data_IF_477106427374
#
_entry.id   IF_477106427374
#
_cell.length_a   1.000
_cell.length_b   1.000
_cell.length_c   1.000
_cell.angle_alpha   90.00
_cell.angle_beta   90.00
_cell.angle_gamma   90.00
#
_symmetry.space_group_name_H-M   'P 1'
#
loop_
_entity.id
_entity.type
_entity.pdbx_description
1 polymer ?
#
# COMPACT_ATOMS: atom_id res chain seq x y z
N UNK A 1 21.66 -8.68 -8.84
CA UNK A 1 20.84 -6.77 -8.66
C UNK A 1 21.59 -6.03 -8.40
N UNK A 2 22.25 -4.75 -8.93
CA UNK A 2 22.87 -3.90 -8.61
C UNK A 2 21.58 -2.96 -7.58
N UNK A 3 22.49 -2.27 -6.28
CA UNK A 3 21.65 -1.75 -5.09
C UNK A 3 20.77 -1.18 -5.59
N UNK A 4 20.23 -0.31 -6.55
CA UNK A 4 19.14 0.60 -6.82
C UNK A 4 18.54 0.02 -7.82
N UNK A 5 18.54 -1.17 -8.08
CA UNK A 5 17.41 -2.12 -8.62
C UNK A 5 16.35 -2.71 -7.30
N UNK A 6 17.80 -3.08 -6.22
CA UNK A 6 16.95 -3.47 -5.08
C UNK A 6 15.75 -2.70 -4.23
N UNK A 7 16.55 -1.17 -4.02
CA UNK A 7 16.06 -0.13 -3.48
C UNK A 7 14.51 0.06 -4.11
N UNK A 8 14.72 0.33 -5.68
CA UNK A 8 13.31 0.49 -6.30
C UNK A 8 12.46 -0.93 -6.24
N UNK A 9 12.67 -2.31 -5.94
CA UNK A 9 11.70 -3.35 -5.71
C UNK A 9 11.06 -3.26 -4.57
N UNK A 10 12.06 -2.74 -3.97
CA UNK A 10 11.66 -2.61 -2.46
C UNK A 10 10.79 -1.50 -2.20
N UNK A 11 10.72 -0.43 -2.72
CA UNK A 11 9.85 0.34 -2.69
C UNK A 11 8.62 0.28 -3.35
N UNK A 12 8.30 -0.30 -4.34
CA UNK A 12 7.75 -0.77 -5.53
C UNK A 12 6.57 -1.84 -4.63
N UNK A 13 6.92 -2.69 -3.84
CA UNK A 13 6.54 -3.86 -3.23
C UNK A 13 5.42 -2.93 -2.08
N UNK A 14 6.40 -2.50 -1.42
CA UNK A 14 6.35 -1.94 -0.18
C UNK A 14 5.19 -0.60 -0.51
N UNK A 15 4.41 -0.27 -2.11
CA UNK A 15 3.90 0.89 -2.35
C UNK A 15 2.59 0.51 -2.73
N UNK A 16 1.52 -0.13 -1.29
CA UNK A 16 0.47 -0.53 -1.79
C UNK A 16 -0.76 0.23 -2.50
N UNK A 17 -1.88 0.16 -2.56
CA UNK A 17 -3.09 1.19 -2.68
C UNK A 17 -2.80 2.24 -1.70
N UNK A 18 -3.18 1.24 -0.50
CA UNK A 18 -3.56 2.13 0.52
C UNK A 18 -2.21 2.96 0.93
N UNK A 19 -0.42 2.80 0.52
CA UNK A 19 0.22 3.66 0.78
C UNK A 19 -0.34 5.04 0.15
N UNK A 20 -0.83 5.25 -0.56
CA UNK A 20 -1.17 6.15 -1.67
C UNK A 20 -2.68 6.48 -1.23
N UNK A 21 -3.93 6.03 -1.10
CA UNK A 21 -5.07 6.53 -0.41
C UNK A 21 -5.19 6.70 1.20
N UNK A 22 -4.85 5.72 1.78
CA UNK A 22 -4.87 5.73 3.04
C UNK A 22 -3.81 6.74 4.21
N UNK A 23 -2.61 6.59 3.19
CA UNK A 23 -2.14 8.09 3.73
C UNK A 23 -2.60 9.28 3.66
N UNK A 24 -3.40 9.60 2.27
CA UNK A 24 -4.07 11.00 2.21
C UNK A 24 -4.86 11.36 2.99
N UNK A 25 -5.95 9.76 3.71
CA UNK A 25 -7.00 9.69 3.92
C UNK A 25 -6.84 10.23 5.25
N UNK A 26 -5.83 9.55 6.22
CA UNK A 26 -5.47 10.14 7.51
C UNK A 26 -4.73 11.52 7.56
N UNK A 27 -3.83 11.76 6.28
CA UNK A 27 -3.88 13.67 6.24
C UNK A 27 -5.12 14.49 6.36
N UNK A 28 -6.00 14.04 5.31
CA UNK A 28 -7.57 14.91 5.49
C UNK A 28 -8.14 14.83 7.00
N UNK A 29 -7.98 13.26 7.79
CA UNK A 29 -8.85 13.63 8.98
C UNK A 29 -7.85 14.23 10.15
N UNK A 30 -6.54 14.43 10.16
CA UNK A 30 -5.62 13.89 11.26
C UNK A 30 -4.67 14.96 11.24
N UNK A 31 -4.50 15.72 9.83
CA UNK A 31 -3.62 17.01 9.26
C UNK A 31 -1.90 15.84 9.03
N UNK A 32 -0.97 17.02 8.99
CA UNK A 32 0.00 16.76 8.78
C UNK A 32 1.15 15.42 9.54
N UNK A 33 0.30 15.15 11.25
CA UNK A 33 0.41 13.44 11.94
C UNK A 33 0.39 12.71 11.27
N UNK A 34 -1.00 12.54 10.39
CA UNK A 34 -1.25 11.15 10.16
C UNK A 34 -0.64 10.53 9.23
N UNK A 35 0.18 11.45 7.68
CA UNK A 35 0.85 10.94 7.02
C UNK A 35 2.26 10.24 7.63
N UNK A 36 2.38 11.60 8.31
CA UNK A 36 3.98 11.35 9.30
C UNK A 36 3.84 9.93 9.88
N UNK A 37 2.72 9.45 11.06
CA UNK A 37 3.05 8.60 11.26
C UNK A 37 2.55 7.22 11.04
N UNK A 38 1.82 7.44 9.32
CA UNK A 38 1.92 6.32 8.72
C UNK A 38 3.35 6.19 7.30
N UNK A 39 4.20 6.99 7.04
CA UNK A 39 5.37 6.68 6.75
C UNK A 39 6.36 6.35 7.87
N UNK A 40 6.28 7.17 8.31
CA UNK A 40 7.66 6.83 9.65
C UNK A 40 7.31 5.27 10.28
N UNK A 41 6.47 4.84 10.65
CA UNK A 41 5.82 3.79 11.24
C UNK A 41 6.48 2.54 10.61
N UNK A 42 6.09 2.66 9.50
CA UNK A 42 6.46 1.60 8.25
C UNK A 42 7.95 1.65 7.70
N UNK A 43 8.61 2.87 7.52
CA UNK A 43 10.10 2.85 7.41
C UNK A 43 10.78 1.84 8.65
N UNK A 44 10.63 2.06 9.62
CA UNK A 44 10.92 1.56 10.33
C UNK A 44 11.09 -0.64 10.18
N UNK A 45 9.69 -0.86 9.65
CA UNK A 45 10.02 -2.25 9.42
C UNK A 45 11.05 -2.45 8.17
N UNK A 46 10.80 -1.33 6.88
CA UNK A 46 11.66 -1.40 6.06
C UNK A 46 12.61 -2.27 6.42
N UNK A 47 13.32 -1.01 7.36
CA UNK A 47 14.95 -0.76 7.86
C UNK A 47 15.11 -2.64 8.17
N UNK A 48 14.36 -2.89 9.27
CA UNK A 48 14.49 -3.73 10.56
C UNK A 48 14.28 -5.24 9.61
N UNK A 49 13.96 -5.43 8.16
CA UNK A 49 13.68 -6.41 7.24
C UNK A 49 14.80 -6.31 6.14
N UNK A 50 15.61 -5.38 6.45
CA UNK A 50 16.66 -5.66 5.86
C UNK A 50 18.10 -6.20 6.49
N UNK A 51 17.85 -6.04 8.01
CA UNK A 51 18.49 -6.98 8.77
C UNK A 51 18.79 -8.44 8.43
N UNK A 52 17.16 -8.94 8.91
CA UNK A 52 16.95 -10.07 8.46
C UNK A 52 17.26 -10.64 7.20
N UNK A 53 16.84 -9.88 5.87
CA UNK A 53 17.33 -10.37 4.87
C UNK A 53 19.14 -10.53 4.57
N UNK A 54 19.72 -10.15 5.17
CA UNK A 54 20.89 -10.50 5.33
C UNK A 54 21.21 -11.64 6.02
N UNK A 55 20.27 -11.68 7.24
CA UNK A 55 20.37 -13.05 8.24
C UNK A 55 20.12 -14.38 7.09
N UNK A 56 19.07 -13.99 6.73
CA UNK A 56 18.19 -15.43 5.65
C UNK A 56 19.35 -15.59 4.76
N UNK A 57 20.18 -15.09 4.38
CA UNK A 57 20.81 -15.17 3.22
C UNK A 57 22.72 -15.78 3.82
N UNK A 58 23.00 -15.35 5.00
CA UNK A 58 23.95 -16.12 5.86
C UNK A 58 23.54 -17.69 6.16
N UNK A 59 22.47 -17.63 7.07
CA UNK A 59 22.47 -18.86 7.59
C UNK A 59 21.21 -19.73 6.69
N UNK A 60 20.54 -19.57 5.44
CA UNK A 60 19.61 -20.48 4.99
C UNK A 60 19.71 -19.46 3.38
N UNK A 61 21.19 -19.85 2.66
CA UNK A 61 20.73 -19.35 1.20
C UNK A 61 19.75 -19.95 0.07
N UNK A 62 19.41 -21.43 0.94
CA UNK A 62 18.95 -22.16 -0.34
C UNK A 62 17.06 -22.29 0.09
N UNK A 63 16.80 -21.70 1.36
CA UNK A 63 15.76 -21.51 1.53
C UNK A 63 14.65 -20.87 0.37
N UNK A 64 13.57 -21.38 0.51
CA UNK A 64 12.70 -20.20 -1.28
C UNK A 64 11.22 -19.24 0.09
N UNK A 65 11.33 -19.73 0.93
CA UNK A 65 10.08 -19.40 1.64
C UNK A 65 10.78 -19.09 3.42
N UNK A 66 10.12 -18.37 4.13
CA UNK A 66 10.81 -17.97 5.52
C UNK A 66 10.03 -18.86 6.37
N UNK A 67 9.16 -19.62 5.84
CA UNK A 67 8.36 -21.09 6.48
C UNK A 67 9.40 -22.20 6.36
N UNK A 68 10.36 -22.09 5.61
CA UNK A 68 11.00 -23.21 5.05
C UNK A 68 12.34 -23.68 6.24
N UNK A 69 12.44 -21.91 6.67
CA UNK A 69 13.47 -21.51 7.57
C UNK A 69 12.53 -21.61 9.24
N UNK A 70 11.07 -21.53 9.51
CA UNK A 70 10.62 -21.84 10.38
C UNK A 70 10.30 -23.46 11.00
N UNK A 71 9.81 -24.32 9.76
CA UNK A 71 9.86 -25.38 10.03
C UNK A 71 11.52 -26.53 10.52
N UNK A 72 12.47 -25.74 9.64
CA UNK A 72 13.93 -26.63 10.15
C UNK A 72 13.93 -26.33 11.40
N UNK A 73 13.88 -24.55 12.29
CA UNK A 73 13.93 -24.99 13.54
C UNK A 73 13.29 -25.39 14.29
N UNK A 74 12.24 -24.94 14.24
CA UNK A 74 10.81 -25.42 15.27
C UNK A 74 10.20 -26.90 15.09
N UNK A 75 9.98 -27.32 13.77
CA UNK A 75 9.53 -28.47 12.96
C UNK A 75 8.25 -28.11 12.89
N UNK A 76 7.29 -29.29 12.43
CA UNK A 76 6.30 -28.96 11.54
C UNK A 76 4.77 -28.20 12.05
N UNK A 77 4.78 -28.81 13.52
CA UNK A 77 3.49 -27.52 14.45
C UNK A 77 3.70 -26.34 14.14
N UNK A 78 5.47 -25.81 14.66
CA UNK A 78 5.26 -24.37 14.22
C UNK A 78 4.94 -24.08 12.83
N UNK A 79 5.33 -24.93 11.42
CA UNK A 79 5.66 -24.42 10.62
C UNK A 79 3.96 -24.15 9.79
N UNK A 80 3.01 -25.34 9.84
CA UNK A 80 1.80 -25.19 10.15
C UNK A 80 0.90 -23.89 10.56
N UNK A 81 1.06 -23.32 11.69
CA UNK A 81 0.79 -21.92 12.53
C UNK A 81 1.29 -21.01 11.91
N UNK A 82 2.45 -20.75 11.68
CA UNK A 82 2.97 -19.55 10.06
C UNK A 82 2.47 -19.66 9.09
N UNK A 83 2.07 -21.34 8.41
CA UNK A 83 1.69 -21.26 7.48
C UNK A 83 0.10 -21.00 7.46
N UNK A 84 -0.05 -20.69 8.33
CA UNK A 84 -2.21 -20.91 8.64
C UNK A 84 -2.03 -18.93 8.69
N UNK A 85 -0.60 -18.03 9.00
CA UNK A 85 -0.96 -16.92 9.33
C UNK A 85 -0.17 -15.97 7.90
N UNK A 86 0.52 -16.99 6.98
CA UNK A 86 0.78 -16.23 6.26
C UNK A 86 0.06 -16.41 5.14
N UNK A 87 -0.77 -17.10 4.57
CA UNK A 87 -2.07 -17.35 4.33
C UNK A 87 -2.90 -15.73 4.43
N UNK A 88 -3.40 -15.97 5.55
CA UNK A 88 -4.44 -15.10 6.13
C UNK A 88 -3.53 -13.44 5.62
N UNK A 89 -2.49 -13.11 6.05
CA UNK A 89 -1.58 -12.04 6.01
C UNK A 89 -1.92 -11.83 4.23
N UNK A 90 -1.00 -12.91 3.10
CA UNK A 90 -1.34 -12.58 1.94
C UNK A 90 -2.95 -12.30 0.77
N UNK A 91 -4.02 -12.99 1.85
CA UNK A 91 -5.62 -12.38 1.60
C UNK A 91 -5.75 -11.18 2.16
N UNK A 92 -5.34 -10.58 3.99
CA UNK A 92 -5.90 -9.68 3.78
C UNK A 92 -5.31 -8.37 3.08
N UNK A 93 -3.85 -8.32 2.59
CA UNK A 93 -2.98 -7.24 1.62
C UNK A 93 -3.49 -7.52 0.37
N UNK A 94 -4.15 -9.14 -0.43
CA UNK A 94 -4.57 -8.68 -1.71
C UNK A 94 -5.67 -8.03 -1.64
N UNK A 95 -6.91 -8.23 -0.47
CA UNK A 95 -7.97 -7.73 -0.36
C UNK A 95 -8.25 -6.21 -0.49
N UNK A 96 -7.20 -5.55 0.69
CA UNK A 96 -6.53 -4.03 0.13
C UNK A 96 -6.76 -3.65 -0.80
N UNK A 97 -5.41 -4.07 -1.54
CA UNK A 97 -5.24 -3.84 -2.91
C UNK A 97 -6.35 -4.07 -4.33
N UNK A 98 -7.40 -4.96 -3.91
CA UNK A 98 -8.86 -5.05 -4.63
C UNK A 98 -9.71 -3.96 -4.29
N UNK A 99 -9.87 -4.00 -2.91
CA UNK A 99 -11.33 -2.82 -2.60
C UNK A 99 -10.40 -1.22 -2.63
N UNK A 100 -9.68 -1.26 -2.78
CA UNK A 100 -8.86 0.20 -2.97
C UNK A 100 -8.67 0.92 -4.54
N UNK A 101 -8.65 -0.69 -5.17
CA UNK A 101 -8.21 -0.33 -6.74
C UNK A 101 -10.07 -0.60 -7.51
N UNK A 102 -10.56 -1.01 -6.63
CA UNK A 102 -12.12 -1.17 -7.59
C UNK A 102 -13.05 0.18 -7.28
N UNK A 103 -12.74 0.49 -5.75
CA UNK A 103 -13.39 1.91 -5.50
C UNK A 103 -12.79 3.10 -6.20
N UNK A 104 -11.32 3.18 -6.58
CA UNK A 104 -10.88 4.25 -7.29
C UNK A 104 -11.23 4.39 -8.81
N UNK A 105 -11.21 2.71 -9.08
CA UNK A 105 -11.89 2.55 -10.66
C UNK A 105 -13.50 3.16 -10.83
N UNK A 106 -14.33 2.51 -9.43
CA UNK A 106 -15.37 3.04 -10.08
C UNK A 106 -15.59 4.63 -9.87
N UNK A 107 -14.96 5.58 -9.24
CA UNK A 107 -15.03 6.93 -8.77
C UNK A 107 -14.39 7.61 -9.90
N UNK A 108 -13.45 6.92 -10.85
CA UNK A 108 -13.01 7.58 -12.02
C UNK A 108 -13.91 7.51 -13.36
N UNK A 109 -14.21 6.28 -13.66
CA UNK A 109 -14.16 5.57 -14.69
C UNK A 109 -16.14 5.41 -14.57
N UNK A 110 -17.28 5.33 -13.49
CA UNK A 110 -18.51 5.00 -13.16
C UNK A 110 -18.58 3.49 -13.32
N UNK A 111 -17.58 2.70 -13.74
CA UNK A 111 -17.26 1.11 -13.66
C UNK A 111 -17.74 0.39 -12.36
N UNK A 112 -18.47 -0.69 -12.52
CA UNK A 112 -19.52 -0.96 -11.24
C UNK A 112 -18.01 -1.86 -10.59
N UNK A 113 -18.03 -1.62 -9.43
CA UNK A 113 -17.18 -2.15 -8.22
C UNK A 113 -16.64 -3.35 -8.09
N UNK A 114 -18.05 -4.43 -8.54
CA UNK A 114 -18.05 -5.92 -8.47
C UNK A 114 -17.25 -6.09 -9.71
N UNK A 115 -17.42 -5.54 -11.03
CA UNK A 115 -17.15 -5.86 -12.10
C UNK A 115 -15.44 -5.94 -11.92
N UNK A 116 -15.19 -4.21 -11.27
CA UNK A 116 -13.30 -3.93 -11.39
C UNK A 116 -13.00 -4.92 -10.27
N UNK A 117 -13.47 -4.76 -9.07
CA UNK A 117 -13.03 -6.13 -8.51
C UNK A 117 -12.13 -7.58 -9.32
N UNK A 118 -13.17 -8.17 -9.90
CA UNK A 118 -13.32 -8.79 -10.60
C UNK A 118 -12.07 -9.00 -11.98
N UNK A 119 -12.35 -8.11 -12.72
CA UNK A 119 -11.48 -7.82 -13.72
C UNK A 119 -9.91 -7.50 -13.24
N UNK A 120 -9.50 -6.55 -12.19
CA UNK A 120 -8.32 -5.81 -11.89
C UNK A 120 -7.33 -7.39 -11.47
N UNK A 121 -7.77 -8.50 -10.61
CA UNK A 121 -6.56 -9.59 -10.76
C UNK A 121 -6.73 -10.24 -12.05
N UNK A 122 -7.71 -10.41 -13.13
CA UNK A 122 -7.83 -11.08 -14.11
C UNK A 122 -6.08 -10.75 -15.30
N UNK A 123 -5.83 -9.00 -15.50
CA UNK A 123 -4.59 -8.39 -15.45
C UNK A 123 -3.89 -8.48 -14.93
N UNK A 124 -3.69 -8.65 -13.49
CA UNK A 124 -2.26 -9.04 -12.83
C UNK A 124 -2.03 -10.64 -12.84
N UNK A 125 -2.96 -11.22 -13.25
CA UNK A 125 -2.91 -13.26 -13.17
C UNK A 125 -2.15 -12.95 -14.57
N UNK A 126 -2.35 -12.29 -15.58
CA UNK A 126 -1.95 -12.96 -16.91
C UNK A 126 -0.58 -12.42 -17.04
N UNK A 127 -0.37 -10.89 -16.65
CA UNK A 127 1.22 -10.58 -16.55
C UNK A 127 1.97 -11.45 -15.63
N UNK A 128 1.77 -11.48 -14.19
CA UNK A 128 2.17 -12.66 -13.27
C UNK A 128 2.58 -14.10 -13.92
N UNK A 129 2.07 -14.56 -14.48
CA UNK A 129 1.86 -15.84 -15.58
C UNK A 129 3.37 -15.82 -16.92
N UNK A 130 2.84 -14.58 -17.36
CA UNK A 130 3.48 -14.54 -18.40
C UNK A 130 4.95 -14.31 -18.05
N UNK A 131 5.40 -13.39 -17.23
CA UNK A 131 6.61 -12.66 -16.40
C UNK A 131 7.49 -13.32 -15.40
N UNK A 132 7.32 -14.00 -14.69
CA UNK A 132 7.99 -14.98 -13.51
C UNK A 132 8.56 -13.74 -12.83
N UNK A 133 8.89 -14.06 -11.50
CA UNK A 133 9.98 -13.53 -10.71
C UNK A 133 11.18 -12.41 -11.25
N UNK A 134 11.17 -12.90 -12.23
CA UNK A 134 12.78 -11.94 -12.65
C UNK A 134 12.15 -10.70 -13.91
N UNK A 135 10.82 -11.08 -14.45
CA UNK A 135 10.17 -10.01 -14.81
C UNK A 135 9.37 -8.71 -13.74
N UNK A 136 8.66 -9.40 -13.03
CA UNK A 136 8.15 -8.94 -11.92
C UNK A 136 9.25 -7.74 -11.54
N UNK A 137 10.47 -8.23 -11.06
CA UNK A 137 11.75 -7.57 -10.61
C UNK A 137 12.00 -6.07 -11.60
N UNK A 138 11.96 -6.24 -12.74
CA UNK A 138 11.95 -5.18 -13.59
C UNK A 138 11.01 -4.37 -14.12
N UNK A 139 9.13 -4.68 -14.14
CA UNK A 139 8.35 -4.78 -14.54
C UNK A 139 8.16 -3.51 -12.54
N UNK A 140 8.45 -3.98 -12.10
CA UNK A 140 8.48 -3.10 -10.49
C UNK A 140 9.60 -1.69 -10.38
N UNK A 141 10.57 -1.92 -10.83
CA UNK A 141 11.17 -0.65 -11.23
C UNK A 141 10.37 0.60 -12.47
N UNK A 142 9.85 0.25 -13.38
CA UNK A 142 9.30 0.58 -14.05
C UNK A 142 7.87 1.67 -13.25
N UNK A 143 7.01 0.44 -12.31
CA UNK A 143 6.01 0.51 -11.54
C UNK A 143 6.48 1.82 -10.83
N UNK A 144 7.61 1.76 -9.39
CA UNK A 144 8.09 2.69 -9.20
C UNK A 144 8.30 3.61 -9.72
N UNK A 145 9.14 4.09 -10.92
CA UNK A 145 9.12 5.38 -11.77
C UNK A 145 8.05 6.27 -12.21
N UNK A 146 6.91 5.45 -12.41
CA UNK A 146 5.86 6.17 -12.93
C UNK A 146 5.66 6.60 -11.84
N UNK A 147 4.80 6.02 -10.36
CA UNK A 147 4.63 6.81 -9.73
C UNK A 147 5.19 7.68 -9.47
N UNK A 148 6.96 7.72 -9.54
CA UNK A 148 7.19 8.77 -8.68
C UNK A 148 7.41 10.18 -9.55
N UNK A 149 7.25 9.80 -11.13
CA UNK A 149 6.67 10.59 -12.48
C UNK A 149 5.51 11.66 -11.55
N UNK A 150 4.63 10.81 -11.40
CA UNK A 150 2.95 11.30 -11.00
C UNK A 150 3.29 12.38 -9.65
N UNK A 151 4.04 11.98 -8.99
CA UNK A 151 4.47 12.25 -6.93
C UNK A 151 4.79 13.70 -7.93
N UNK A 152 6.06 13.68 -7.90
CA UNK A 152 6.53 14.89 -8.67
C UNK A 152 5.67 15.65 -9.18
N UNK A 153 4.53 15.37 -10.14
CA UNK A 153 3.67 16.28 -10.76
C UNK A 153 2.76 16.57 -10.06
N UNK A 154 2.64 16.24 -8.67
CA UNK A 154 1.35 16.77 -7.81
C UNK A 154 1.86 17.32 -6.52
N UNK A 155 3.17 17.08 -6.44
CA UNK A 155 4.21 18.07 -5.38
C UNK A 155 3.50 19.37 -6.19
N UNK A 156 4.82 19.42 -7.23
CA UNK A 156 5.18 20.39 -8.15
C UNK A 156 3.76 21.15 -8.64
N UNK A 157 2.20 20.74 -8.71
CA UNK A 157 1.28 21.28 -9.57
C UNK A 157 0.62 22.04 -7.62
N UNK A 158 0.54 21.03 -6.57
CA UNK A 158 -0.02 21.66 -5.47
C UNK A 158 1.00 22.61 -5.14
N UNK A 159 2.34 23.47 -4.81
CA UNK A 159 2.93 23.76 -4.13
C UNK A 159 3.86 25.11 -4.95
N UNK A 160 3.55 24.93 -6.36
CA UNK A 160 4.13 25.85 -7.62
C UNK A 160 3.22 26.53 -8.38
N UNK A 161 2.34 25.90 -8.49
CA UNK A 161 1.12 26.45 -9.69
C UNK A 161 0.16 27.47 -9.26
N UNK A 162 0.18 28.15 -9.64
CA UNK A 162 -1.25 29.33 -8.99
C UNK A 162 -2.26 28.96 -9.07
N UNK A 163 -2.61 28.34 -10.30
CA UNK A 163 -3.84 28.32 -10.58
C UNK A 163 -4.34 26.37 -9.82
N UNK A 164 -3.38 26.43 -9.19
CA UNK A 164 -3.97 25.05 -8.27
C UNK A 164 -4.69 25.26 -7.10
N UNK A 165 -4.96 26.29 -6.82
CA UNK A 165 -5.89 27.17 -5.86
C UNK A 165 -4.80 27.61 -4.33
N UNK A 166 -3.80 26.64 -4.41
CA UNK A 166 -2.74 26.67 -3.20
C UNK A 166 -1.43 27.61 -3.65
N UNK A 167 -0.39 27.03 -4.75
CA UNK A 167 0.42 27.71 -5.60
C UNK A 167 1.44 27.52 -4.68
N UNK A 168 1.92 27.76 -3.54
CA UNK A 168 2.99 27.83 -2.36
C UNK A 168 2.55 26.78 -1.06
N UNK A 169 3.82 26.84 -0.24
CA UNK A 169 3.65 26.13 0.83
C UNK A 169 3.45 26.87 1.89
N UNK A 170 3.54 28.42 2.01
CA UNK A 170 3.12 29.37 2.60
C UNK A 170 1.38 29.60 2.84
N UNK A 171 1.01 29.48 1.73
CA UNK A 171 -0.27 29.56 1.47
C UNK A 171 -1.54 28.27 1.55
N UNK A 172 -0.53 27.12 1.88
CA UNK A 172 -0.98 26.17 2.05
C UNK A 172 -1.01 26.24 3.57
N UNK A 173 -0.02 26.44 4.63
CA UNK A 173 -0.24 27.07 5.80
C UNK A 173 -1.29 27.93 6.10
N UNK A 174 -1.35 29.10 5.25
CA UNK A 174 -2.40 29.98 5.76
C UNK A 174 -3.75 29.68 5.61
N UNK A 175 -4.16 28.60 3.84
CA UNK A 175 -5.38 28.33 3.68
C UNK A 175 -6.05 26.78 4.99
N UNK A 176 -5.01 26.05 5.60
CA UNK A 176 -5.37 25.16 6.97
C UNK A 176 -5.79 25.57 7.95
N UNK A 177 -4.55 27.03 8.56
CA UNK A 177 -5.05 27.77 9.45
C UNK A 177 -6.05 28.44 9.41
N UNK A 178 -7.32 28.90 8.38
CA UNK A 178 -8.07 29.60 8.31
C UNK A 178 -9.09 28.39 8.58
N UNK A 179 -9.34 27.60 7.81
CA UNK A 179 -10.02 25.94 7.73
C UNK A 179 -9.78 25.63 9.43
N UNK A 180 -9.11 25.61 9.61
CA UNK A 180 -9.00 25.32 11.72
C UNK A 180 -9.98 26.43 12.42
N UNK A 181 -9.78 27.63 11.82
CA UNK A 181 -10.45 28.50 12.49
C UNK A 181 -12.01 28.58 12.73
N UNK A 182 -12.47 28.07 11.38
CA UNK A 182 -14.04 28.09 10.64
C UNK A 182 -14.98 27.25 12.38
N UNK A 183 -15.97 27.95 12.44
CA UNK A 183 -17.00 28.00 13.15
C UNK A 183 -17.82 26.51 12.51
N UNK A 184 -18.71 26.35 14.06
CA UNK A 184 -19.44 25.24 12.76
C UNK A 184 -20.86 25.67 11.93
N UNK A 185 -20.97 26.78 12.25
CA UNK A 185 -22.01 27.84 11.48
C UNK A 185 -21.37 28.07 10.06
N UNK A 186 -20.28 28.50 9.76
CA UNK A 186 -19.76 28.51 8.67
C UNK A 186 -19.06 26.95 8.09
N UNK A 187 -18.77 25.92 8.46
CA UNK A 187 -18.73 24.70 7.84
C UNK A 187 -20.41 24.42 7.31
N UNK A 188 -21.47 24.84 8.40
CA UNK A 188 -22.71 24.27 7.91
C UNK A 188 -22.68 25.38 6.60
N UNK A 189 -22.69 26.43 6.39
CA UNK A 189 -22.75 27.21 5.63
C UNK A 189 -21.94 26.60 4.13
N UNK A 190 -20.50 26.58 4.20
CA UNK A 190 -19.96 25.46 3.24
C UNK A 190 -20.40 24.46 3.18
N UNK A 191 -21.43 23.92 3.35
CA UNK A 191 -21.93 22.40 2.82
C UNK A 191 -21.58 21.61 4.01
N UNK A 192 -20.87 21.31 4.74
CA UNK A 192 -21.33 20.53 6.09
C UNK A 192 -20.06 19.43 5.46
N UNK A 193 -19.00 19.86 5.24
CA UNK A 193 -17.73 19.05 5.20
C UNK A 193 -16.97 18.68 6.31
N UNK A 194 -16.80 17.14 5.88
CA UNK A 194 -16.22 16.40 7.33
C UNK A 194 -14.76 16.94 7.33
N UNK A 195 -14.15 17.52 6.40
CA UNK A 195 -12.87 18.39 6.93
C UNK A 195 -13.10 20.04 6.92
N UNK A 196 -14.02 20.68 7.83
CA UNK A 196 -13.81 21.74 8.11
C UNK A 196 -13.66 22.01 9.89
N UNK A 197 -12.99 23.11 10.08
CA UNK A 197 -12.77 23.67 11.55
C UNK A 197 -12.25 23.45 11.80
N UNK A 198 -11.11 23.15 13.20
CA UNK A 198 -10.38 22.62 14.10
C UNK A 198 -10.72 20.92 14.12
N UNK A 199 -9.72 19.84 13.85
CA UNK A 199 -9.54 18.78 14.07
C UNK A 199 -9.78 18.12 16.05
N UNK A 200 -10.67 17.76 16.05
CA UNK A 200 -10.80 17.26 17.24
C UNK A 200 -9.43 16.15 18.05
N UNK A 201 -9.04 16.63 19.38
CA UNK A 201 -7.72 16.18 19.28
C UNK A 201 -6.22 16.47 18.94
N UNK A 202 -6.17 17.46 17.76
CA UNK A 202 -5.24 18.27 17.72
C UNK A 202 -4.77 19.25 18.47
N UNK A 203 -4.07 19.40 18.89
CA UNK A 203 -3.23 21.06 19.89
C UNK A 203 -3.84 22.06 18.64
N UNK A 204 -4.64 22.93 19.32
CA UNK A 204 -5.31 24.18 18.92
C UNK A 204 -6.12 23.77 17.94
N UNK A 205 -6.86 22.49 17.49
CA UNK A 205 -7.17 22.22 16.50
C UNK A 205 -6.92 21.94 14.99
N UNK A 206 -5.10 22.54 15.25
CA UNK A 206 -4.40 22.75 13.88
C UNK A 206 -4.44 21.11 12.80
N UNK A 207 -4.15 21.38 11.69
CA UNK A 207 -3.83 20.43 11.04
C UNK A 207 -2.66 20.55 10.80
N UNK A 208 -2.02 21.95 11.26
CA UNK A 208 -0.14 21.78 11.16
C UNK A 208 0.46 21.05 11.93
N UNK A 209 -0.26 20.29 13.45
CA UNK A 209 0.42 19.75 14.55
C UNK A 209 0.75 18.49 14.67
N UNK A 210 2.16 18.05 15.02
CA UNK A 210 2.66 17.06 15.51
C UNK A 210 1.76 16.29 16.74
N UNK A 211 1.07 17.13 17.71
CA UNK A 211 0.74 16.75 18.79
C UNK A 211 -0.87 16.62 18.40
N UNK A 212 -1.09 15.43 17.80
CA UNK A 212 -2.68 14.84 17.12
C UNK A 212 -2.73 13.44 18.41
N UNK A 213 -3.68 13.19 18.63
CA UNK A 213 -4.02 12.01 19.96
C UNK A 213 -4.82 11.07 18.83
N UNK A 214 -5.36 11.79 17.73
CA UNK A 214 -6.02 10.39 16.57
C UNK A 214 -4.98 10.28 15.55
N UNK A 215 -3.83 11.10 15.31
CA UNK A 215 -2.88 10.79 14.49
C UNK A 215 -1.75 9.40 15.41
N UNK A 216 -1.81 9.93 16.78
CA UNK A 216 -0.65 8.73 17.49
C UNK A 216 -1.30 7.76 17.55
N UNK A 217 -2.88 8.08 17.85
CA UNK A 217 -3.38 6.20 18.01
C UNK A 217 -3.31 5.08 17.17
N UNK A 218 -3.55 5.95 15.66
CA UNK A 218 -3.07 5.85 14.38
C UNK A 218 -1.97 4.91 14.16
N UNK A 219 -1.08 6.18 14.30
CA UNK A 219 0.56 5.48 14.51
C UNK A 219 0.78 4.19 15.23
N UNK A 220 0.28 3.86 16.23
CA UNK A 220 0.55 2.54 16.86
C UNK A 220 0.02 1.57 16.33
N UNK A 221 -1.28 1.61 15.71
CA UNK A 221 -1.96 0.42 15.62
C UNK A 221 -1.37 0.33 13.59
N UNK A 222 -0.88 1.62 13.29
CA UNK A 222 -0.15 1.43 11.73
C UNK A 222 1.14 0.09 12.29
N UNK A 223 1.92 0.71 13.10
CA UNK A 223 3.11 0.03 13.31
C UNK A 223 3.11 -1.76 14.18
N UNK A 224 2.08 -1.61 14.75
CA UNK A 224 2.00 -3.05 15.27
C UNK A 224 1.15 -3.92 14.58
N UNK A 225 0.35 -3.16 13.54
CA UNK A 225 -0.42 -4.20 12.30
C UNK A 225 0.41 -4.62 11.37
N UNK A 226 1.89 -3.40 10.63
CA UNK A 226 2.39 -3.67 9.85
C UNK A 226 3.21 -4.19 10.41
N UNK A 227 3.58 -4.86 11.58
CA UNK A 227 5.11 -5.33 11.83
C UNK A 227 4.29 -7.43 11.88
N UNK A 228 2.80 -7.02 11.88
CA UNK A 228 2.82 -8.93 11.83
C UNK A 228 2.12 -9.05 10.04
N UNK A 229 2.24 -7.57 9.33
CA UNK A 229 1.66 -8.13 8.01
C UNK A 229 2.75 -7.79 7.08
N UNK A 230 3.59 -7.26 7.52
CA UNK A 230 5.59 -7.43 6.75
C UNK A 230 6.24 -8.66 6.78
N UNK A 231 6.25 -9.43 8.60
CA UNK A 231 6.93 -9.97 8.87
C UNK A 231 6.26 -11.55 8.41
N UNK A 232 5.31 -11.43 8.29
CA UNK A 232 4.19 -12.90 8.26
C UNK A 232 4.07 -12.96 6.47
N UNK A 233 4.21 -12.31 5.72
CA UNK A 233 3.76 -11.94 4.34
C UNK A 233 5.65 -12.40 3.74
N UNK A 234 5.13 -13.34 2.58
CA UNK A 234 5.89 -14.28 2.29
C UNK A 234 6.12 -13.44 0.40
N UNK A 235 5.54 -12.31 0.31
CA UNK A 235 6.12 -11.39 -1.04
C UNK A 235 7.28 -10.42 -0.66
N UNK A 236 7.54 -10.23 0.75
CA UNK A 236 8.99 -9.83 1.33
C UNK A 236 9.59 -10.28 1.75
N UNK A 237 9.31 -11.77 1.89
CA UNK A 237 10.83 -12.85 2.21
C UNK A 237 10.98 -12.93 0.91
N UNK A 238 10.31 -13.15 -0.24
CA UNK A 238 11.03 -13.48 -1.62
C UNK A 238 11.68 -12.30 -1.88
N UNK A 239 11.48 -11.58 -1.74
CA UNK A 239 12.21 -10.32 -2.34
C UNK A 239 13.92 -10.55 -1.35
N UNK A 240 13.63 -10.86 -0.41
CA UNK A 240 14.67 -10.65 0.56
C UNK A 240 15.68 -11.92 0.06
N UNK A 241 14.70 -13.00 0.34
CA UNK A 241 15.81 -14.47 -0.91
C UNK A 241 16.09 -14.12 -2.02
N UNK A 242 15.84 -13.41 -2.59
CA UNK A 242 16.44 -12.79 -3.84
C UNK A 242 17.28 -12.27 -4.15
N UNK A 243 17.38 -11.25 -2.97
CA UNK A 243 18.77 -10.29 -3.00
C UNK A 243 20.01 -10.95 -2.75
N UNK A 244 20.91 -10.22 -3.48
CA UNK A 244 22.60 -10.57 -2.98
C UNK A 244 22.78 -9.70 -1.88
N UNK A 245 23.69 -10.48 -1.31
CA UNK A 245 24.38 -10.01 0.05
C UNK A 245 25.00 -8.90 0.12
N UNK A 246 25.97 -8.25 -0.62
CA UNK A 246 26.52 -7.26 -0.66
C UNK A 246 25.53 -5.82 -1.24
N UNK A 247 24.27 -6.23 -1.65
CA UNK A 247 23.46 -5.43 -2.18
C UNK A 247 22.24 -5.03 -1.11
N UNK A 248 22.24 -5.74 -0.19
CA UNK A 248 20.94 -5.92 0.45
C UNK A 248 20.96 -4.72 1.25
N UNK A 249 21.79 -4.59 2.18
CA UNK A 249 21.85 -3.32 3.61
C UNK A 249 21.74 -1.80 2.76
N UNK A 250 22.54 -2.17 1.82
CA UNK A 250 22.58 -0.31 1.05
C UNK A 250 20.71 -0.50 0.28
N UNK A 251 20.36 -1.88 -0.03
CA UNK A 251 18.99 -1.41 -0.85
C UNK A 251 17.78 -1.42 0.07
N UNK A 252 18.03 -1.88 1.13
CA UNK A 252 17.01 -1.95 2.43
C UNK A 252 16.87 -0.22 2.77
N UNK A 253 18.31 0.34 3.61
CA UNK A 253 18.29 1.27 3.69
C UNK A 253 17.54 2.27 2.53
N UNK A 254 18.26 2.75 1.74
CA UNK A 254 17.81 3.35 0.64
C UNK A 254 16.02 3.59 0.32
N UNK A 255 16.02 1.63 0.09
CA UNK A 255 14.60 2.19 -0.09
C UNK A 255 13.76 2.18 1.00
N UNK A 256 13.99 2.06 2.29
CA UNK A 256 13.39 2.37 3.62
C UNK A 256 13.05 4.09 3.34
N UNK A 257 14.37 4.94 2.91
CA UNK A 257 14.28 6.09 3.08
C UNK A 257 13.38 6.77 1.62
N UNK A 258 13.36 6.07 0.44
CA UNK A 258 13.17 6.66 -0.86
C UNK A 258 11.22 6.34 -0.48
N UNK A 259 11.06 5.02 0.41
CA UNK A 259 9.61 4.98 0.57
C UNK A 259 8.79 5.60 1.50
N UNK A 260 9.59 5.94 2.54
CA UNK A 260 8.72 7.21 3.00
C UNK A 260 8.39 8.36 2.40
N UNK A 261 9.05 8.87 1.09
CA UNK A 261 8.23 10.10 0.79
C UNK A 261 7.57 10.06 -0.13
N UNK A 262 6.92 8.77 -0.45
CA UNK A 262 6.05 8.33 -1.25
C UNK A 262 4.98 8.41 -0.64
N UNK A 263 4.91 8.09 0.46
CA UNK A 263 2.86 8.13 1.48
C UNK A 263 3.44 9.74 2.05
N UNK A 264 4.05 9.80 2.21
CA UNK A 264 4.04 11.78 2.99
C UNK A 264 3.78 12.95 1.90
N UNK A 265 4.60 12.71 0.67
CA UNK A 265 4.43 13.25 -0.72
C UNK A 265 3.45 13.74 -0.90
N UNK A 266 2.84 12.68 -1.21
CA UNK A 266 1.43 12.70 -1.73
C UNK A 266 0.02 12.88 -0.91
N UNK A 267 0.20 12.32 0.20
CA UNK A 267 -0.50 13.11 2.05
C UNK A 267 -0.25 14.07 2.09
N UNK A 268 0.80 14.70 2.04
CA UNK A 268 0.95 16.60 2.54
C UNK A 268 0.08 17.28 0.98
N UNK A 269 0.53 16.63 -0.20
CA UNK A 269 -0.14 17.52 -1.08
C UNK A 269 -1.48 17.23 -1.33
N UNK A 270 -1.86 16.44 -1.84
CA UNK A 270 -2.88 15.45 -2.49
C UNK A 270 -4.31 15.81 -1.06
N UNK A 271 -3.92 15.36 -0.21
CA UNK A 271 -4.84 14.99 1.08
C UNK A 271 -4.85 16.24 2.10
N UNK A 272 -4.13 17.25 1.78
CA UNK A 272 -4.11 18.35 3.19
C UNK A 272 -4.21 19.65 2.01
N UNK A 273 -4.17 19.53 0.35
CA UNK A 273 -5.20 20.22 -0.34
C UNK A 273 -6.82 19.85 -0.53
N UNK A 274 -6.78 19.11 -0.56
CA UNK A 274 -8.42 18.67 -0.13
C UNK A 274 -9.35 19.48 0.96
N UNK A 275 -8.30 19.61 2.12
CA UNK A 275 -9.11 20.13 3.27
C UNK A 275 -8.47 22.33 2.80
N UNK A 276 -7.49 22.37 2.60
CA UNK A 276 -7.32 23.71 2.29
C UNK A 276 -7.94 24.40 1.36
N UNK A 277 -8.52 23.79 0.05
CA UNK A 277 -9.17 23.80 -1.03
C UNK A 277 -10.94 23.66 -0.41
N UNK A 278 -11.07 23.21 0.76
CA UNK A 278 -12.43 22.89 1.14
C UNK A 278 -13.30 21.87 0.34
N UNK A 279 -12.54 20.69 -0.57
CA UNK A 279 -13.01 19.67 -1.46
C UNK A 279 -14.17 18.88 -1.18
N UNK A 280 -15.60 18.78 -1.53
CA UNK A 280 -16.53 18.68 -0.84
C UNK A 280 -16.00 16.34 -1.02
N UNK A 281 -15.66 16.14 -0.20
CA UNK A 281 -15.64 14.89 0.17
C UNK A 281 -16.18 14.56 1.28
N UNK A 282 -16.79 13.55 1.78
CA UNK A 282 -17.59 12.98 2.55
C UNK A 282 -16.33 12.17 3.45
N UNK A 283 -16.71 11.51 4.39
CA UNK A 283 -16.14 10.87 5.61
C UNK A 283 -16.17 8.85 5.07
N UNK A 284 -17.12 9.02 4.20
CA UNK A 284 -17.13 7.79 3.52
C UNK A 284 -16.29 7.80 1.96
N UNK A 285 -15.96 8.50 1.44
CA UNK A 285 -15.69 8.57 0.37
C UNK A 285 -14.35 8.55 0.57
N UNK A 286 -13.41 9.30 1.77
CA UNK A 286 -12.23 8.88 2.49
C UNK A 286 -12.10 8.11 2.83
N UNK A 287 -13.28 7.40 3.50
CA UNK A 287 -12.67 5.93 4.15
C UNK A 287 -12.62 4.99 3.14
N UNK A 288 -13.11 4.97 1.72
CA UNK A 288 -13.15 4.60 0.28
C UNK A 288 -11.60 4.93 -0.04
N UNK A 289 -10.92 5.86 0.03
CA UNK A 289 -9.90 6.20 -0.25
C UNK A 289 -9.61 7.11 -1.63
N UNK A 290 -10.82 7.93 -1.19
CA UNK A 290 -11.02 9.08 -2.62
C UNK A 290 -10.76 10.23 -2.34
N UNK A 291 -9.60 11.21 -1.36
CA UNK A 291 -9.14 12.11 -0.76
C UNK A 291 -8.23 12.80 -2.26
N UNK A 292 -7.05 11.78 -2.74
CA UNK A 292 -6.60 12.09 -3.44
C UNK A 292 -7.12 12.08 -5.01
N UNK A 293 -7.68 11.06 -5.32
CA UNK A 293 -8.63 11.44 -6.72
C UNK A 293 -9.10 12.93 -6.53
N UNK A 294 -9.99 12.85 -5.83
CA UNK A 294 -10.55 14.36 -5.13
C UNK A 294 -10.03 15.74 -5.64
N UNK A 295 -8.88 15.78 -5.23
CA UNK A 295 -7.78 16.54 -5.33
C UNK A 295 -7.35 16.43 -6.68
N UNK A 296 -7.10 15.53 -7.34
CA UNK A 296 -6.37 15.38 -8.10
C UNK A 296 -7.16 15.87 -9.39
N UNK A 297 -8.88 15.55 -9.54
CA UNK A 297 -9.82 16.09 -10.53
C UNK A 297 -9.56 17.39 -10.03
N UNK A 298 -10.08 17.85 -9.34
CA UNK A 298 -10.31 19.09 -8.71
C UNK A 298 -9.14 20.12 -9.85
N UNK A 299 -7.53 19.81 -9.75
CA UNK A 299 -6.27 20.54 -10.18
C UNK A 299 -6.20 20.74 -11.72
N UNK A 300 -6.60 19.39 -12.34
CA UNK A 300 -5.95 18.68 -13.27
C UNK A 300 -7.38 18.30 -14.17
N UNK A 301 -8.70 18.41 -13.64
CA UNK A 301 -9.91 17.48 -14.49
C UNK A 301 -9.74 16.18 -14.64
N UNK A 302 -9.64 16.11 -15.88
CA UNK A 302 -9.89 14.53 -16.14
C UNK A 302 -8.06 13.78 -16.20
N UNK A 303 -7.28 14.59 -16.80
CA UNK A 303 -5.98 14.14 -16.78
C UNK A 303 -5.21 13.76 -15.18
N UNK A 304 -5.98 14.40 -13.83
CA UNK A 304 -5.27 14.75 -12.67
C UNK A 304 -6.14 13.18 -12.38
N UNK A 305 -7.21 12.64 -12.60
CA UNK A 305 -7.89 11.43 -12.17
C UNK A 305 -7.27 10.49 -13.36
N UNK A 306 -6.96 10.25 -14.09
CA UNK A 306 -6.25 9.28 -14.80
C UNK A 306 -5.08 9.46 -14.17
N UNK A 307 -3.94 10.49 -14.00
CA UNK A 307 -2.82 10.01 -13.04
C UNK A 307 -2.95 9.38 -12.38
N UNK A 308 -3.65 9.87 -11.30
CA UNK A 308 -4.41 9.11 -10.26
C UNK A 308 -4.64 7.80 -10.07
N UNK A 309 -5.50 7.42 -11.68
CA UNK A 309 -5.60 5.47 -11.82
C UNK A 309 -4.42 5.15 -12.42
N UNK A 310 -3.47 5.72 -12.56
CA UNK A 310 -2.11 5.30 -13.32
C UNK A 310 -1.40 5.15 -11.98
N UNK A 311 -1.22 5.88 -11.56
CA UNK A 311 -0.43 5.62 -10.03
C UNK A 311 -0.60 4.32 -9.23
N UNK A 312 -2.34 4.13 -9.52
CA UNK A 312 -2.96 3.22 -8.34
C UNK A 312 -2.62 1.37 -9.13
N UNK A 313 -3.03 2.02 -10.16
CA UNK A 313 -2.71 0.54 -11.43
C UNK A 313 -1.25 -0.22 -11.29
N UNK A 314 -0.39 0.71 -11.53
CA UNK A 314 0.87 0.30 -10.85
C UNK A 314 1.15 -0.21 -9.38
N UNK A 315 0.89 0.52 -8.38
CA UNK A 315 1.07 -0.21 -7.05
C UNK A 315 0.30 -1.68 -6.89
N UNK A 316 -1.10 -1.66 -7.34
CA UNK A 316 -2.06 -2.98 -7.42
C UNK A 316 -1.29 -4.10 -8.08
N UNK A 317 -0.71 -3.55 -9.40
CA UNK A 317 -0.04 -4.84 -10.14
C UNK A 317 1.19 -5.20 -9.81
N UNK A 318 2.25 -4.12 -9.18
CA UNK A 318 3.27 -4.53 -8.53
C UNK A 318 3.07 -5.77 -7.55
N UNK A 319 2.18 -4.88 -6.29
CA UNK A 319 1.92 -5.70 -5.17
C UNK A 319 1.24 -6.80 -5.48
N UNK A 320 0.43 -6.99 -6.12
CA UNK A 320 -1.09 -7.90 -6.26
C UNK A 320 -0.22 -9.04 -7.62
N UNK A 321 1.28 -8.73 -8.13
CA UNK A 321 1.99 -9.68 -8.78
C UNK A 321 2.99 -10.43 -7.66
N UNK A 322 3.11 -10.00 -6.87
CA UNK A 322 3.92 -10.57 -5.11
C UNK A 322 3.35 -11.41 -4.70
N UNK A 323 2.16 -10.90 -4.44
CA UNK A 323 1.16 -11.44 -3.26
C UNK A 323 0.72 -13.18 -4.38
N UNK A 324 0.38 -12.79 -5.63
CA UNK A 324 0.13 -14.44 -6.37
C UNK A 324 1.40 -15.18 -6.13
N UNK A 325 2.61 -14.73 -6.51
CA UNK A 325 4.04 -15.75 -6.25
C UNK A 325 3.61 -16.05 -4.91
N UNK A 326 3.65 -15.15 -3.94
CA UNK A 326 4.29 -15.30 -2.31
C UNK A 326 3.37 -16.59 -1.97
N UNK A 327 1.99 -16.59 -2.21
CA UNK A 327 0.77 -17.57 -2.12
C UNK A 327 1.22 -18.68 -2.99
N UNK A 328 1.93 -19.09 -4.10
CA UNK A 328 2.06 -19.81 -4.93
C UNK A 328 3.63 -20.37 -4.35
N UNK A 329 4.32 -19.93 -4.09
CA UNK A 329 5.24 -20.13 -3.08
C UNK A 329 4.92 -21.42 -1.77
N UNK A 330 4.26 -20.82 -0.87
CA UNK A 330 3.87 -21.49 0.01
C UNK A 330 3.08 -22.68 -0.14
N UNK A 331 2.32 -22.50 -1.48
CA UNK A 331 1.86 -24.18 -1.95
C UNK A 331 2.53 -24.70 -2.30
N UNK A 332 3.05 -24.34 -2.98
CA UNK A 332 4.47 -25.15 -3.78
C UNK A 332 5.47 -26.16 -3.18
N UNK A 333 6.25 -25.06 -1.76
CA UNK A 333 7.21 -25.50 -1.22
C UNK A 333 6.87 -25.94 -0.26
N UNK A 334 5.77 -25.45 1.01
CA UNK A 334 5.18 -25.52 1.92
C UNK A 334 4.25 -26.09 2.14
N UNK A 335 3.87 -27.23 0.85
CA UNK A 335 2.79 -27.75 1.42
C UNK A 335 3.14 -28.75 0.03
N UNK A 336 3.04 -28.74 -1.16
CA UNK A 336 2.93 -29.54 -1.66
C UNK A 336 4.61 -30.39 -2.15
N UNK A 337 5.65 -29.64 -1.88
CA UNK A 337 6.79 -30.25 -1.61
C UNK A 337 6.77 -31.15 -0.58
N UNK A 338 6.29 -30.02 0.53
CA UNK A 338 7.02 -30.07 1.96
C UNK A 338 6.33 -31.48 2.56
N UNK A 339 4.84 -31.56 1.80
CA UNK A 339 3.80 -32.81 3.00
C UNK A 339 2.96 -33.76 1.68
N UNK A 340 3.10 -33.16 0.48
CA UNK A 340 2.47 -34.13 -0.25
C UNK A 340 3.63 -35.05 -1.49
N UNK A 341 4.04 -34.28 -2.36
CA UNK A 341 5.59 -34.97 -2.85
C UNK A 341 6.58 -34.41 -2.62
N UNK A 342 7.58 -34.74 -1.74
CA UNK A 342 8.88 -34.60 -1.17
C UNK A 342 9.74 -34.77 -2.52
N UNK A 343 9.56 -35.64 -3.41
CA UNK A 343 10.53 -35.77 -4.58
C UNK A 343 10.08 -34.80 -5.78
N UNK A 344 8.97 -33.61 -5.59
CA UNK A 344 8.66 -32.80 -6.60
C UNK A 344 9.84 -32.21 -7.27
N UNK A 345 10.00 -32.12 -8.91
CA UNK A 345 11.20 -31.73 -9.68
C UNK A 345 10.83 -30.27 -10.00
N UNK A 346 11.65 -29.43 -10.64
CA UNK A 346 11.44 -28.51 -10.77
C UNK A 346 10.07 -28.09 -11.45
N UNK A 347 9.82 -29.30 -13.09
CA UNK A 347 8.50 -28.78 -13.61
C UNK A 347 7.27 -29.25 -12.68
N UNK A 348 7.41 -30.02 -11.83
CA UNK A 348 6.30 -30.02 -11.26
C UNK A 348 5.88 -28.83 -10.54
N UNK A 349 6.75 -27.96 -9.13
CA UNK A 349 6.37 -27.01 -8.94
C UNK A 349 6.24 -25.53 -9.82
N UNK A 350 6.52 -25.44 -11.18
CA UNK A 350 6.04 -24.90 -12.10
C UNK A 350 4.77 -25.08 -12.07
N UNK A 351 4.31 -26.04 -12.68
CA UNK A 351 3.04 -26.47 -12.83
C UNK A 351 1.84 -25.93 -11.64
N UNK A 352 2.19 -26.59 -10.64
CA UNK A 352 1.31 -26.08 -9.28
C UNK A 352 1.49 -25.32 -8.92
N UNK A 353 2.62 -24.27 -9.36
CA UNK A 353 3.25 -23.10 -9.10
C UNK A 353 1.99 -22.22 -9.91
N UNK A 354 1.66 -22.61 -11.46
CA UNK A 354 0.52 -21.77 -12.08
C UNK A 354 -0.95 -22.04 -11.77
N UNK A 355 -0.88 -23.24 -11.39
CA UNK A 355 -2.52 -23.21 -11.07
C UNK A 355 -2.83 -22.56 -9.24
N UNK A 356 -2.17 -22.33 -8.62
CA UNK A 356 -2.04 -21.69 -7.50
C UNK A 356 -2.31 -20.73 -7.88
N UNK A 357 -1.47 -19.91 -8.67
CA UNK A 357 -1.46 -18.43 -9.61
C UNK A 357 -3.45 -18.27 -10.15
N UNK A 358 -3.43 -18.69 -10.72
CA UNK A 358 -4.83 -18.30 -11.37
C UNK A 358 -5.82 -19.25 -10.43
N UNK A 359 -5.49 -20.04 -9.76
CA UNK A 359 -6.93 -20.31 -8.10
C UNK A 359 -6.91 -19.41 -7.40
N UNK A 360 -5.82 -18.55 -6.83
CA UNK A 360 -5.78 -17.25 -5.61
C UNK A 360 -6.20 -16.91 -5.99
N UNK A 361 -5.62 -15.96 -7.48
CA UNK A 361 -6.46 -14.70 -7.92
C UNK A 361 -7.86 -14.60 -8.36
N UNK A 362 -8.89 -15.91 -8.51
CA UNK A 362 -10.37 -16.10 -9.06
C UNK A 362 -10.72 -15.56 -7.83
N UNK A 363 -10.08 -16.56 -6.27
CA UNK A 363 -10.73 -16.37 -5.05
C UNK A 363 -10.62 -15.01 -4.88
N UNK A 364 -9.61 -14.31 -4.73
CA UNK A 364 -9.49 -13.25 -4.48
C UNK A 364 -10.28 -11.94 -4.99
N UNK A 365 -10.90 -12.02 -6.01
CA UNK A 365 -11.65 -11.66 -6.81
C UNK A 365 -13.20 -11.55 -6.49
N UNK A 366 -13.73 -12.76 -6.39
CA UNK A 366 -14.56 -13.15 -5.32
C UNK A 366 -14.63 -12.78 -3.66
N UNK A 367 -13.34 -12.59 -3.42
CA UNK A 367 -13.60 -12.22 -2.21
C UNK A 367 -14.13 -11.10 -2.09
N UNK A 368 -13.58 -10.19 -2.40
CA UNK A 368 -13.24 -8.64 -2.97
C UNK A 368 -15.02 -8.13 -3.26
N UNK A 369 -15.74 -8.88 -3.84
CA UNK A 369 -17.27 -8.99 -4.70
C UNK A 369 -17.90 -9.33 -3.35
N UNK A 370 -17.77 -10.03 -2.26
CA UNK A 370 -17.88 -10.14 -1.00
C UNK A 370 -17.91 -9.40 -0.35
N UNK A 371 -16.55 -8.97 0.25
CA UNK A 371 -16.00 -7.60 0.76
C UNK A 371 -16.93 -6.58 1.02
N UNK A 372 -17.04 -5.95 -0.70
CA UNK A 372 -17.65 -4.88 -1.19
C UNK A 372 -19.07 -5.06 -0.52
N UNK A 373 -20.15 -6.17 -0.99
CA UNK A 373 -21.31 -6.82 -0.82
C UNK A 373 -21.81 -6.10 1.05
N UNK A 374 -20.61 -6.70 1.53
CA UNK A 374 -20.60 -6.19 3.08
C UNK A 374 -20.46 -4.98 3.29
N UNK A 375 -20.29 -3.77 2.74
CA UNK A 375 -19.87 -2.86 3.03
C UNK A 375 -18.32 -2.13 3.73
N UNK A 376 -17.16 -3.38 3.41
CA UNK A 376 -16.33 -2.69 4.37
C UNK A 376 -15.16 -2.20 3.20
N UNK A 377 -15.10 -0.84 3.88
CA UNK A 377 -14.19 -0.52 2.81
C UNK A 377 -12.41 -0.73 2.85
N UNK A 378 -11.55 -0.02 1.95
CA UNK A 378 -10.07 -0.15 2.30
C UNK A 378 -9.34 0.35 3.41
N UNK A 379 -9.99 1.39 4.34
CA UNK A 379 -9.74 1.98 5.51
C UNK A 379 -9.96 0.98 6.47
N UNK A 380 -11.21 0.29 6.60
CA UNK A 380 -11.64 -0.70 7.38
C UNK A 380 -11.08 -1.71 7.50
N UNK A 381 -10.68 -2.31 6.31
CA UNK A 381 -9.86 -3.78 6.88
C UNK A 381 -8.16 -3.36 6.76
N UNK A 382 -7.98 -2.09 6.31
CA UNK A 382 -6.78 -1.61 6.59
C UNK A 382 -6.24 -1.30 8.57
N UNK A 383 -7.38 -0.77 9.18
CA UNK A 383 -7.20 -0.53 10.56
C UNK A 383 -7.34 -1.91 11.47
N UNK A 384 -8.12 -2.95 11.07
CA UNK A 384 -8.39 -4.21 11.71
C UNK A 384 -7.43 -5.24 11.43
N UNK A 385 -6.23 -4.90 10.55
CA UNK A 385 -4.80 -5.50 10.39
C UNK A 385 -3.79 -5.16 12.19
N UNK A 386 -4.64 -4.22 12.41
CA UNK A 386 -3.83 -4.24 13.94
C UNK A 386 -4.44 -4.75 15.12
N UNK A 387 -5.40 -5.33 14.76
CA UNK A 387 -6.51 -6.02 16.05
C UNK A 387 -6.23 -7.16 15.35
#
# INVERSE_FOLDING_TARGET
>A
VKTGLTAAVIVSQWTWAATLLQSSNVAFSYGVSGPFWYASGASIQVLLFGVLAIEVKRKAPTAHTFLEIIRARWGDAAHKVFLFFAFLTNIIVTAMLLLGGSATVNALTGMDVNLASFLIPFGVIAYTMAGGLKATFLASYIHTAIIFIALCIFVFLVYTNPDSGIGSADKMYDLLSIVAGYSSTECDDIGNLDACGGVDGNKDGSYLTMMSREGLIFGIINIVGNFGTVFVDQSYWQSAIAAKPSSSHKGYLMGGLVWFTIPFALATSLGLATVALQLPVTATEAGAGLVPPAAATYMLGQGGAVLIACMLFMAVTSTGSAELIAVSSLVTYDIYRAYINPSAQGKDILRVSKIVIVSFGIFMGVLAVILNQIGLSLGYVYLMMGV
#
